data_IF_716084379466
#
_entry.id   IF_716084379466
#
_cell.length_a   1.000
_cell.length_b   1.000
_cell.length_c   1.000
_cell.angle_alpha   90.00
_cell.angle_beta   90.00
_cell.angle_gamma   90.00
#
_symmetry.space_group_name_H-M   'P 1'
#
loop_
_entity.id
_entity.type
_entity.pdbx_description
1 polymer ?
#
# COMPACT_ATOMS: atom_id res chain seq x y z
N UNK A 1 -22.44 -2.15 7.65
CA UNK A 1 -22.81 -2.09 6.07
C UNK A 1 -21.62 -1.36 5.48
N UNK A 2 -21.90 -1.71 4.17
CA UNK A 2 -20.35 -1.01 3.78
C UNK A 2 -21.02 0.34 2.50
N UNK A 3 -20.85 1.35 3.09
CA UNK A 3 -21.23 2.53 1.81
C UNK A 3 -20.72 3.01 0.86
N UNK A 4 -21.32 3.10 -0.76
CA UNK A 4 -20.87 3.28 -1.58
C UNK A 4 -21.36 4.49 -2.00
N UNK A 5 -19.83 5.23 -2.30
CA UNK A 5 -19.33 6.99 -2.24
C UNK A 5 -20.32 6.69 -3.82
N UNK A 6 -21.25 8.15 -3.79
CA UNK A 6 -21.35 8.35 -5.30
C UNK A 6 -20.54 9.17 -5.71
N UNK A 7 -20.25 9.36 -7.42
CA UNK A 7 -19.59 10.26 -7.96
C UNK A 7 -19.43 11.97 -7.22
N UNK A 8 -18.18 12.77 -7.69
CA UNK A 8 -18.03 14.06 -6.90
C UNK A 8 -16.93 14.37 -6.06
N UNK A 9 -17.04 15.79 -5.74
CA UNK A 9 -15.62 15.97 -4.76
C UNK A 9 -15.50 15.43 -3.74
N UNK A 10 -14.17 15.05 -3.82
CA UNK A 10 -14.11 14.39 -2.09
C UNK A 10 -14.32 15.67 -0.72
N UNK A 11 -14.15 16.71 -1.21
CA UNK A 11 -13.71 18.19 0.11
C UNK A 11 -14.88 18.50 -0.33
N UNK A 12 -15.61 19.82 0.36
CA UNK A 12 -16.85 20.77 0.67
C UNK A 12 -15.75 22.08 0.12
N UNK A 13 -16.73 22.72 0.51
CA UNK A 13 -15.64 24.02 0.85
C UNK A 13 -14.88 24.67 1.87
N UNK A 14 -15.26 23.59 2.61
CA UNK A 14 -14.80 24.14 4.11
C UNK A 14 -14.01 22.85 4.74
N UNK A 15 -13.35 21.81 2.90
CA UNK A 15 -12.27 21.11 3.49
C UNK A 15 -13.07 19.78 4.36
N UNK A 16 -14.57 19.91 4.18
CA UNK A 16 -14.72 18.38 5.16
C UNK A 16 -15.01 17.09 3.69
N UNK A 17 -14.77 16.05 4.44
CA UNK A 17 -15.78 14.66 3.92
C UNK A 17 -16.63 15.11 3.24
N UNK A 18 -17.17 15.67 1.73
CA UNK A 18 -18.52 14.62 1.18
C UNK A 18 -19.52 13.98 1.47
N UNK A 19 -18.32 12.47 1.37
CA UNK A 19 -19.47 11.66 1.52
C UNK A 19 -18.48 10.67 2.19
N UNK A 20 -18.60 9.50 3.14
CA UNK A 20 -17.33 8.63 3.56
C UNK A 20 -18.12 7.23 3.24
N UNK A 21 -17.62 6.21 3.00
CA UNK A 21 -17.66 4.81 2.55
C UNK A 21 -16.28 4.63 1.32
N UNK A 22 -16.53 3.72 0.51
CA UNK A 22 -16.02 3.13 -0.76
C UNK A 22 -16.72 2.98 -2.04
N UNK A 23 -15.74 2.71 -2.86
CA UNK A 23 -15.85 2.79 -4.22
C UNK A 23 -15.21 1.58 -5.33
N UNK A 24 -15.25 0.42 -6.16
CA UNK A 24 -14.74 -0.27 -6.68
C UNK A 24 -14.00 0.48 -7.59
N UNK A 25 -13.83 1.79 -7.73
CA UNK A 25 -12.90 2.88 -8.77
C UNK A 25 -12.95 4.41 -8.16
N UNK A 26 -12.00 4.74 -8.76
CA UNK A 26 -11.97 6.38 -8.67
C UNK A 26 -13.10 6.93 -8.72
N UNK A 27 -13.95 7.24 -7.76
CA UNK A 27 -15.41 8.45 -8.86
C UNK A 27 -15.41 9.55 -7.75
N UNK A 28 -14.59 9.80 -6.68
CA UNK A 28 -14.24 11.26 -6.03
C UNK A 28 -12.83 11.83 -6.05
N UNK A 29 -13.22 12.81 -6.40
CA UNK A 29 -11.92 13.96 -7.22
C UNK A 29 -11.17 14.56 -5.70
N UNK A 30 -10.10 13.73 -5.50
CA UNK A 30 -9.16 14.60 -4.82
C UNK A 30 -8.54 16.28 -5.60
N UNK A 31 -8.43 16.73 -4.60
CA UNK A 31 -7.83 18.15 -5.00
C UNK A 31 -7.30 18.87 -4.06
N UNK A 32 -5.46 19.12 -4.13
CA UNK A 32 -5.08 19.28 -2.78
C UNK A 32 -4.96 20.94 -2.27
N UNK A 33 -5.94 21.45 -3.13
CA UNK A 33 -5.64 22.87 -3.40
C UNK A 33 -7.14 23.04 -2.46
N UNK A 34 -8.00 22.22 -2.52
CA UNK A 34 -9.58 21.71 -1.32
C UNK A 34 -9.45 21.85 0.10
N UNK A 35 -8.01 20.93 0.71
CA UNK A 35 -7.23 21.16 1.81
C UNK A 35 -7.49 22.40 2.44
N UNK A 36 -7.68 22.50 3.85
CA UNK A 36 -7.88 24.14 4.53
C UNK A 36 -7.00 23.84 5.95
N UNK A 37 -6.52 22.57 5.80
CA UNK A 37 -5.57 22.22 7.32
C UNK A 37 -4.34 22.82 6.43
N UNK A 38 -3.27 23.18 7.59
CA UNK A 38 -2.25 23.86 7.69
C UNK A 38 -0.96 22.54 6.35
N UNK A 39 -0.24 23.11 5.24
CA UNK A 39 0.61 22.16 4.62
C UNK A 39 0.80 21.17 4.81
N UNK A 40 2.01 21.51 6.60
CA UNK A 40 2.71 20.50 7.13
C UNK A 40 1.67 18.83 7.49
N UNK A 41 0.36 18.95 7.87
CA UNK A 41 0.01 18.13 7.96
C UNK A 41 -0.90 17.35 6.82
N UNK A 42 -0.72 17.75 5.79
CA UNK A 42 -1.31 16.99 4.68
C UNK A 42 -0.03 16.25 4.21
N UNK A 43 -0.56 14.93 4.39
CA UNK A 43 -0.07 13.39 4.17
C UNK A 43 -0.37 13.10 2.58
N UNK A 44 0.63 12.60 1.49
CA UNK A 44 0.48 11.96 0.10
C UNK A 44 1.55 10.99 0.03
N UNK A 45 1.27 10.08 -0.28
CA UNK A 45 2.43 8.88 -0.98
C UNK A 45 1.64 7.90 -1.97
N UNK A 46 2.86 7.68 -2.76
CA UNK A 46 2.47 6.50 -3.71
C UNK A 46 3.31 5.26 -3.62
N UNK A 47 3.14 4.24 -2.90
CA UNK A 47 3.91 3.10 -2.51
C UNK A 47 3.76 1.76 -3.38
N UNK A 48 4.75 1.67 -3.75
CA UNK A 48 4.21 0.24 -4.68
C UNK A 48 5.35 -0.67 -3.98
N UNK A 49 4.94 -1.91 -4.39
CA UNK A 49 5.44 -3.13 -3.82
C UNK A 49 4.96 -4.65 -5.10
N UNK A 50 5.98 -5.18 -5.36
CA UNK A 50 6.20 -5.93 -6.59
C UNK A 50 6.98 -7.45 -6.26
N UNK A 51 6.12 -8.07 -5.95
CA UNK A 51 6.48 -9.46 -5.61
C UNK A 51 6.47 -10.31 -6.33
N UNK A 52 7.88 -11.54 -6.31
CA UNK A 52 7.88 -13.08 -7.31
C UNK A 52 7.65 -13.77 -5.73
N UNK A 53 7.62 -15.20 -6.05
CA UNK A 53 7.69 -16.23 -5.25
C UNK A 53 9.23 -16.07 -4.73
N UNK A 54 10.43 -15.42 -5.01
CA UNK A 54 11.79 -15.60 -4.42
C UNK A 54 12.38 -14.41 -3.93
N UNK A 55 11.74 -13.51 -4.64
CA UNK A 55 12.50 -11.64 -3.83
C UNK A 55 11.00 -10.82 -4.36
N UNK A 56 11.22 -9.60 -3.88
CA UNK A 56 10.94 -8.35 -4.11
C UNK A 56 10.94 -6.85 -3.94
N UNK A 57 10.76 -6.24 -4.66
CA UNK A 57 11.02 -4.81 -4.54
C UNK A 57 9.48 -3.78 -3.22
N UNK A 58 9.74 -2.79 -2.86
CA UNK A 58 9.43 -2.08 -2.46
C UNK A 58 9.34 -0.49 -2.69
N UNK A 59 9.00 0.46 -3.42
CA UNK A 59 9.14 1.54 -4.06
C UNK A 59 8.04 2.67 -3.37
N UNK A 60 8.91 3.63 -2.44
CA UNK A 60 7.85 4.60 -1.81
C UNK A 60 8.02 6.04 -2.19
N UNK A 61 7.48 7.05 -2.59
CA UNK A 61 7.49 8.35 -3.25
C UNK A 61 6.77 9.01 -1.68
N UNK A 62 7.10 9.91 -0.82
CA UNK A 62 5.69 10.42 0.11
C UNK A 62 6.24 11.84 0.43
N UNK A 63 5.09 12.90 0.67
CA UNK A 63 5.45 14.15 0.76
C UNK A 63 4.28 14.09 2.01
N UNK A 64 4.93 13.89 3.30
CA UNK A 64 4.48 13.93 4.43
C UNK A 64 4.55 15.47 5.44
N UNK A 65 4.38 16.33 4.49
CA UNK A 65 4.72 17.87 4.72
C UNK A 65 5.57 18.54 5.23
N UNK A 66 6.03 18.25 6.62
CA UNK A 66 7.48 18.08 7.43
C UNK A 66 8.60 17.15 6.45
N UNK A 67 8.17 16.49 6.10
CA UNK A 67 9.21 15.27 6.06
C UNK A 67 8.72 14.90 4.81
N UNK A 68 9.38 14.54 3.87
CA UNK A 68 9.36 13.87 2.68
C UNK A 68 10.41 12.34 2.55
N UNK A 69 9.61 11.73 1.44
CA UNK A 69 10.68 9.98 1.87
C UNK A 69 10.54 9.81 0.40
N UNK A 70 11.62 9.45 -0.45
CA UNK A 70 12.53 8.43 -1.14
C UNK A 70 13.09 7.03 -0.68
N UNK A 71 11.89 5.93 -0.71
CA UNK A 71 11.89 4.77 0.22
C UNK A 71 12.60 3.37 -1.06
N UNK A 72 13.77 2.50 -0.62
CA UNK A 72 13.39 1.70 -1.21
C UNK A 72 14.05 0.34 -0.81
N UNK A 73 13.00 -0.52 -0.73
CA UNK A 73 13.42 -1.87 -0.37
C UNK A 73 13.69 -3.30 -1.08
N UNK A 74 14.59 -3.52 -1.00
CA UNK A 74 14.64 -5.16 -1.38
C UNK A 74 14.76 -6.52 -0.29
N UNK A 75 13.86 -7.43 -1.38
CA UNK A 75 13.83 -8.58 -0.34
C UNK A 75 14.05 -9.55 -0.69
N UNK A 76 14.61 -10.85 -0.15
CA UNK A 76 15.16 -12.47 -0.67
C UNK A 76 14.25 -12.99 0.17
N UNK A 77 13.23 -13.48 -0.51
CA UNK A 77 12.62 -14.76 0.53
C UNK A 77 13.12 -16.38 0.36
N UNK A 78 14.21 -16.16 -0.38
CA UNK A 78 15.21 -17.72 -0.69
C UNK A 78 16.08 -18.04 0.76
N UNK A 79 16.93 -16.66 1.04
CA UNK A 79 17.69 -16.28 1.81
C UNK A 79 17.22 -15.28 2.69
N UNK A 80 16.21 -15.34 3.85
CA UNK A 80 15.33 -14.06 4.19
C UNK A 80 16.33 -12.96 4.70
N UNK A 81 15.79 -12.28 3.60
CA UNK A 81 16.78 -10.79 4.32
C UNK A 81 16.61 -9.80 3.41
N UNK A 82 16.34 -8.69 4.24
CA UNK A 82 16.14 -7.17 3.57
C UNK A 82 16.97 -6.04 3.39
N UNK A 83 16.91 -5.09 2.32
CA UNK A 83 17.43 -4.10 2.63
C UNK A 83 16.66 -2.98 2.43
N UNK A 84 16.53 -1.95 3.38
CA UNK A 84 15.98 -0.59 3.43
C UNK A 84 16.53 0.51 3.83
N UNK A 85 16.71 1.19 2.54
CA UNK A 85 16.94 2.49 2.19
C UNK A 85 16.12 3.93 2.14
N UNK A 86 16.65 4.88 2.68
CA UNK A 86 15.50 5.91 2.71
C UNK A 86 16.65 7.21 2.46
N UNK A 87 15.95 8.16 1.24
CA UNK A 87 16.88 9.14 1.00
C UNK A 87 15.38 10.44 1.46
N UNK A 88 15.82 11.10 2.53
CA UNK A 88 14.38 12.18 3.24
C UNK A 88 15.31 13.57 2.39
N UNK A 89 13.74 13.64 2.45
CA UNK A 89 13.08 15.32 1.78
C UNK A 89 12.87 16.14 2.73
N UNK A 90 13.51 17.26 3.54
CA UNK A 90 13.07 18.32 4.74
C UNK A 90 11.96 18.89 3.78
N UNK A 91 11.15 19.40 4.40
CA UNK A 91 9.68 20.16 4.09
C UNK A 91 9.31 20.44 2.68
N UNK A 92 8.63 19.04 2.13
CA UNK A 92 8.60 19.30 0.79
C UNK A 92 7.20 20.00 0.62
N UNK A 93 6.42 19.94 2.15
CA UNK A 93 5.14 21.05 2.09
C UNK A 93 4.36 20.65 0.49
N UNK A 94 3.88 20.06 -0.21
CA UNK A 94 3.82 19.60 -1.44
C UNK A 94 3.94 19.77 -2.66
N UNK A 95 5.77 20.27 -2.73
CA UNK A 95 6.70 20.54 -3.82
C UNK A 95 7.00 19.58 -4.58
N UNK A 96 6.57 18.33 -3.90
CA UNK A 96 7.12 17.11 -4.69
C UNK A 96 6.07 16.83 -6.01
N UNK A 97 4.84 17.44 -5.96
CA UNK A 97 3.85 17.50 -7.12
C UNK A 97 2.95 16.36 -6.97
N UNK A 98 2.46 15.35 -5.91
CA UNK A 98 1.97 14.44 -6.30
C UNK A 98 0.87 14.19 -7.45
N UNK A 99 0.40 13.57 -7.92
CA UNK A 99 -0.73 13.63 -8.67
C UNK A 99 -1.98 13.64 -8.03
N UNK A 100 -3.12 14.08 -8.49
CA UNK A 100 -4.39 14.47 -7.58
C UNK A 100 -5.55 13.38 -7.78
N UNK A 101 -4.61 12.29 -8.39
CA UNK A 101 -5.53 11.19 -9.26
C UNK A 101 -4.65 9.99 -8.99
N UNK A 102 -5.08 8.63 -9.03
CA UNK A 102 -3.84 7.61 -8.97
C UNK A 102 -4.04 6.63 -10.59
N UNK A 103 -4.78 7.26 -11.34
CA UNK A 103 -5.18 7.26 -13.19
C UNK A 103 -4.60 7.84 -13.63
N UNK A 104 -3.98 8.99 -13.65
CA UNK A 104 -3.26 10.12 -14.28
C UNK A 104 -2.12 11.36 -13.55
N UNK A 105 -1.10 11.14 -13.82
CA UNK A 105 -0.37 11.96 -13.38
C UNK A 105 1.08 11.55 -13.42
N UNK A 106 2.02 11.92 -13.32
CA UNK A 106 3.66 10.79 -13.42
C UNK A 106 3.73 12.09 -11.84
N UNK A 107 4.83 10.65 -10.98
CA UNK A 107 5.69 10.75 -10.08
C UNK A 107 7.33 11.35 -10.51
N UNK A 108 7.91 12.32 -10.50
CA UNK A 108 9.37 12.50 -10.85
C UNK A 108 9.95 13.32 -10.02
N UNK A 109 10.70 12.54 -9.04
CA UNK A 109 11.68 13.53 -7.94
C UNK A 109 13.02 12.36 -7.49
N UNK A 110 13.99 13.65 -7.39
CA UNK A 110 15.26 13.01 -7.71
C UNK A 110 15.85 14.02 -6.13
N UNK A 111 16.71 13.56 -5.90
CA UNK A 111 17.68 14.34 -4.47
C UNK A 111 19.00 13.57 -4.53
N UNK A 112 19.70 14.08 -5.18
CA UNK A 112 21.19 14.13 -5.45
C UNK A 112 21.57 13.46 -6.18
N UNK A 113 21.93 12.02 -6.46
CA UNK A 113 21.55 11.04 -7.93
C UNK A 113 20.65 10.08 -7.51
N UNK A 114 19.73 9.68 -6.02
CA UNK A 114 18.64 9.37 -6.42
C UNK A 114 17.36 10.03 -7.22
N UNK A 115 17.08 9.31 -8.12
CA UNK A 115 15.90 9.17 -9.08
C UNK A 115 14.91 8.45 -9.13
N UNK A 116 13.83 8.51 -8.70
CA UNK A 116 12.09 8.08 -8.62
C UNK A 116 11.53 8.22 -9.79
N UNK A 117 11.15 7.69 -10.80
CA UNK A 117 10.04 7.62 -11.56
C UNK A 117 9.03 7.01 -11.22
N UNK A 118 7.74 7.24 -11.33
CA UNK A 118 6.19 6.20 -11.28
C UNK A 118 5.45 7.32 -12.65
N UNK A 119 5.44 6.23 -13.79
CA UNK A 119 5.10 7.09 -14.93
C UNK A 119 3.72 6.26 -15.23
N UNK A 120 2.68 7.13 -15.50
CA UNK A 120 1.51 6.26 -16.67
C UNK A 120 2.19 6.62 -17.97
N UNK A 121 1.80 5.17 -18.57
CA UNK A 121 1.93 4.87 -20.01
C UNK A 121 0.76 4.09 -20.32
N UNK A 122 0.52 3.87 -21.98
CA UNK A 122 -0.38 2.46 -22.16
C UNK A 122 -0.03 1.30 -21.57
N UNK A 123 -1.78 1.34 -21.39
CA UNK A 123 -1.67 -0.28 -20.39
C UNK A 123 -0.99 -0.62 -18.87
N UNK A 124 -0.58 0.47 -18.42
CA UNK A 124 -0.15 0.42 -17.12
C UNK A 124 0.81 1.83 -16.73
N UNK A 125 1.45 1.03 -15.74
CA UNK A 125 2.17 2.47 -14.86
C UNK A 125 4.13 1.92 -15.18
N UNK A 126 4.89 2.53 -16.09
CA UNK A 126 6.23 2.63 -15.69
C UNK A 126 7.39 2.98 -14.67
N UNK A 127 7.74 2.01 -13.90
CA UNK A 127 8.60 2.22 -12.38
C UNK A 127 9.87 2.13 -12.84
N UNK A 128 10.93 3.49 -12.65
CA UNK A 128 11.76 3.64 -13.13
C UNK A 128 12.96 4.51 -11.72
N UNK A 129 13.75 3.65 -11.00
CA UNK A 129 14.77 4.22 -10.18
C UNK A 129 16.12 3.54 -10.56
N UNK A 130 16.99 4.94 -9.99
CA UNK A 130 18.16 5.04 -9.90
C UNK A 130 18.33 5.40 -8.53
N UNK A 131 19.06 5.07 -7.98
CA UNK A 131 19.37 5.04 -6.83
C UNK A 131 21.12 4.74 -6.37
N UNK A 132 22.19 5.39 -6.52
CA UNK A 132 23.74 4.82 -6.42
C UNK A 132 24.33 4.50 -5.53
N UNK A 133 23.56 5.04 -4.19
CA UNK A 133 24.31 4.89 -2.98
C UNK A 133 23.68 3.32 -2.54
N UNK A 134 22.66 3.22 -3.27
CA UNK A 134 21.85 1.69 -2.14
C UNK A 134 22.98 0.35 -1.82
N UNK A 135 22.74 -0.16 -0.85
CA UNK A 135 23.19 -0.60 -0.40
C UNK A 135 24.90 -0.99 -0.43
N UNK A 136 25.34 0.08 0.13
CA UNK A 136 26.55 0.56 0.87
C UNK A 136 27.27 0.96 -0.37
N UNK A 137 26.69 1.58 -1.68
CA UNK A 137 27.17 2.26 -2.63
C UNK A 137 27.20 0.53 -4.27
N UNK A 138 26.69 -0.19 -3.59
CA UNK A 138 26.06 -1.17 -4.82
C UNK A 138 25.37 -0.44 -6.11
N UNK A 139 24.60 -0.06 -5.56
CA UNK A 139 23.31 0.89 -6.43
C UNK A 139 22.46 0.09 -6.78
N UNK A 140 21.14 0.23 -6.94
CA UNK A 140 20.35 0.03 -7.75
C UNK A 140 19.66 0.52 -9.23
N UNK A 141 19.12 -0.18 -9.76
CA UNK A 141 18.45 0.40 -11.14
C UNK A 141 17.28 -0.45 -11.33
N UNK A 142 15.91 -0.03 -10.91
CA UNK A 142 14.80 -0.71 -11.22
C UNK A 142 14.11 -0.24 -12.41
N UNK A 143 13.60 -1.38 -13.26
CA UNK A 143 12.83 -0.31 -14.80
C UNK A 143 11.94 -1.37 -14.54
N UNK A 144 10.53 -1.33 -14.35
CA UNK A 144 9.66 -2.45 -14.12
C UNK A 144 8.06 -1.61 -15.10
N UNK A 145 7.43 -2.54 -15.26
CA UNK A 145 6.34 -2.29 -15.74
C UNK A 145 5.08 -2.72 -15.13
N UNK A 146 4.33 -2.45 -14.76
CA UNK A 146 2.70 -2.98 -13.83
C UNK A 146 1.98 -2.73 -14.87
N UNK A 147 1.34 -3.78 -15.73
CA UNK A 147 0.01 -3.84 -16.17
C UNK A 147 -1.16 -3.18 -15.52
N UNK A 148 -2.14 -2.20 -15.70
CA UNK A 148 -3.14 -1.73 -15.52
C UNK A 148 -4.68 -1.90 -16.18
N UNK A 149 -4.76 -3.41 -16.29
CA UNK A 149 -5.98 -3.87 -16.91
C UNK A 149 -7.19 -3.46 -16.06
N UNK A 150 -8.33 -2.85 -16.76
CA UNK A 150 -9.28 -2.13 -16.40
C UNK A 150 -10.14 -3.08 -15.46
N UNK A 151 -9.67 -3.10 -14.13
CA UNK A 151 -10.43 -4.13 -12.69
C UNK A 151 -11.03 -3.29 -11.96
N UNK A 152 -11.79 -3.65 -10.51
CA UNK A 152 -11.94 -3.49 -9.53
C UNK A 152 -10.87 -2.85 -8.64
N UNK A 153 -11.23 -1.73 -8.30
CA UNK A 153 -10.06 -1.72 -6.91
C UNK A 153 -10.72 -1.46 -5.70
N UNK A 154 -10.11 -1.15 -4.34
CA UNK A 154 -10.60 -0.82 -3.35
C UNK A 154 -10.17 1.06 -3.20
N UNK A 155 -11.42 1.78 -3.20
CA UNK A 155 -10.89 3.74 -2.95
C UNK A 155 -11.88 3.76 -1.56
N UNK A 156 -11.44 4.24 -0.75
CA UNK A 156 -12.37 4.37 0.61
C UNK A 156 -11.92 5.83 1.08
N UNK A 157 -13.07 6.50 1.59
CA UNK A 157 -12.88 8.13 2.07
C UNK A 157 -13.37 7.65 3.63
N UNK A 158 -12.14 7.98 4.74
CA UNK A 158 -12.71 7.60 5.93
C UNK A 158 -12.29 8.99 7.08
N UNK A 159 -13.41 9.37 7.42
CA UNK A 159 -13.05 10.44 8.54
C UNK A 159 -12.74 10.17 9.89
N UNK A 160 -11.97 11.22 10.28
CA UNK A 160 -10.98 10.92 12.04
C UNK A 160 -12.42 11.35 12.91
N UNK A 161 -12.11 10.75 13.75
CA UNK A 161 -12.94 11.06 15.07
C UNK A 161 -12.67 12.74 15.63
N UNK A 162 -13.56 13.64 15.98
CA UNK A 162 -13.11 14.30 16.62
C UNK A 162 -12.39 15.32 16.04
N UNK A 163 -12.44 15.19 14.64
CA UNK A 163 -11.22 16.11 13.42
C UNK A 163 -11.56 16.27 12.38
N UNK A 164 -12.74 16.80 12.36
CA UNK A 164 -13.50 17.40 10.89
C UNK A 164 -13.07 17.81 9.25
N UNK A 165 -11.84 18.14 9.88
CA UNK A 165 -10.97 18.07 8.56
C UNK A 165 -9.70 17.29 8.33
N UNK A 166 -9.69 16.36 9.13
CA UNK A 166 -8.68 14.79 9.10
C UNK A 166 -9.69 14.10 8.22
N UNK A 167 -8.51 13.13 7.05
CA UNK A 167 -9.33 12.45 7.00
C UNK A 167 -8.15 11.66 5.97
N UNK A 168 -8.49 10.57 5.40
CA UNK A 168 -7.98 9.55 4.61
C UNK A 168 -8.85 8.87 3.56
N UNK A 169 -8.19 9.37 2.53
CA UNK A 169 -8.59 9.16 0.86
C UNK A 169 -7.34 8.37 0.31
N UNK A 170 -7.55 6.91 0.44
CA UNK A 170 -6.82 5.83 -0.13
C UNK A 170 -7.58 4.94 -1.40
N UNK A 171 -6.78 4.56 -2.07
CA UNK A 171 -6.69 3.48 -3.37
C UNK A 171 -5.57 2.78 -2.90
N UNK A 172 -6.37 1.16 -2.91
CA UNK A 172 -5.35 0.05 -2.82
C UNK A 172 -5.56 -0.38 -4.63
N UNK A 173 -4.92 -0.86 -5.30
CA UNK A 173 -4.52 -0.95 -6.49
C UNK A 173 -3.90 -2.65 -6.50
N UNK A 174 -4.34 -3.62 -6.17
CA UNK A 174 -3.79 -4.87 -6.28
C UNK A 174 -3.82 -5.83 -7.80
N UNK A 175 -3.11 -7.13 -7.55
CA UNK A 175 -3.30 -7.97 -8.79
C UNK A 175 -2.20 -7.27 -10.03
N UNK A 176 -1.31 -6.41 -10.18
CA UNK A 176 -1.27 -5.85 -10.94
C UNK A 176 0.66 -6.40 -11.74
N UNK A 177 0.21 -7.00 -12.65
CA UNK A 177 1.02 -8.11 -13.50
C UNK A 177 1.88 -7.15 -13.38
N UNK A 178 3.42 -7.73 -12.90
CA UNK A 178 4.52 -6.90 -13.08
C UNK A 178 5.88 -7.73 -13.93
N UNK A 179 6.56 -6.54 -14.81
CA UNK A 179 7.58 -7.02 -15.80
C UNK A 179 8.71 -6.55 -15.80
N UNK A 180 9.86 -6.58 -16.00
CA UNK A 180 11.23 -5.70 -16.12
C UNK A 180 12.30 -6.45 -15.61
N UNK A 181 13.10 -5.85 -14.35
CA UNK A 181 14.36 -5.87 -14.40
C UNK A 181 14.74 -4.94 -13.12
N UNK A 182 15.36 -5.51 -12.00
CA UNK A 182 15.80 -5.05 -10.94
C UNK A 182 17.52 -5.59 -11.07
N UNK A 183 18.48 -4.50 -11.03
CA UNK A 183 19.88 -4.59 -10.73
C UNK A 183 20.79 -3.85 -9.45
N UNK A 184 20.93 -4.62 -8.63
CA UNK A 184 21.77 -4.30 -7.31
C UNK A 184 23.56 -4.65 -7.79
N UNK A 185 24.08 -3.72 -7.75
CA UNK A 185 25.35 -4.12 -8.22
C UNK A 185 25.48 -4.90 -9.35
N UNK A 186 26.13 -5.88 -9.38
CA UNK A 186 26.21 -6.86 -10.89
C UNK A 186 25.09 -7.86 -10.71
N UNK A 187 24.40 -7.98 -9.66
CA UNK A 187 23.20 -8.96 -9.49
C UNK A 187 22.10 -8.36 -10.50
N UNK A 188 21.71 -8.83 -11.32
CA UNK A 188 20.39 -9.00 -12.15
C UNK A 188 18.86 -9.79 -11.66
N UNK A 189 17.95 -9.33 -11.19
CA UNK A 189 16.65 -9.90 -11.40
C UNK A 189 15.73 -10.03 -11.83
N UNK A 190 15.09 -10.67 -12.97
CA UNK A 190 13.68 -10.32 -13.64
C UNK A 190 12.42 -10.87 -13.12
N UNK A 191 11.89 -9.94 -12.99
CA UNK A 191 10.05 -9.72 -13.00
C UNK A 191 9.30 -10.05 -14.13
N UNK A 192 8.59 -11.24 -14.49
CA UNK A 192 7.73 -11.64 -15.66
C UNK A 192 6.40 -11.30 -15.16
N UNK A 193 5.61 -11.04 -16.04
CA UNK A 193 3.80 -10.75 -15.64
C UNK A 193 3.21 -11.89 -15.59
N UNK A 194 3.90 -13.69 -15.57
CA UNK A 194 2.71 -14.67 -15.51
C UNK A 194 2.97 -14.98 -13.94
N UNK A 195 4.51 -14.95 -13.05
CA UNK A 195 4.74 -15.36 -12.00
C UNK A 195 4.63 -13.87 -10.93
N UNK A 196 4.63 -12.42 -11.38
CA UNK A 196 5.33 -11.23 -10.41
C UNK A 196 3.95 -10.23 -10.40
N UNK A 197 3.24 -9.77 -9.67
CA UNK A 197 2.48 -9.18 -9.12
C UNK A 197 2.92 -8.07 -8.20
N UNK A 198 2.09 -6.56 -8.74
CA UNK A 198 2.47 -5.34 -7.47
C UNK A 198 1.14 -5.07 -7.23
N UNK A 199 1.21 -4.51 -6.21
CA UNK A 199 0.22 -3.24 -5.54
C UNK A 199 0.81 -1.54 -5.40
N UNK A 200 -0.16 -1.18 -5.55
CA UNK A 200 -0.01 0.39 -5.47
C UNK A 200 -1.05 0.66 -4.15
N UNK A 201 -0.41 1.38 -3.06
CA UNK A 201 -1.08 2.00 -2.16
C UNK A 201 -0.99 3.57 -2.83
N UNK A 202 -1.56 4.33 -2.94
CA UNK A 202 -1.97 5.80 -3.57
C UNK A 202 -3.12 6.21 -2.16
N UNK A 203 -2.48 7.04 -1.60
CA UNK A 203 -3.43 7.79 -0.30
C UNK A 203 -2.74 9.28 -0.12
N UNK A 204 -3.87 9.90 0.15
CA UNK A 204 -4.10 11.14 0.43
C UNK A 204 -4.88 11.46 1.52
N UNK A 205 -4.46 12.61 2.21
CA UNK A 205 -5.35 12.80 3.49
C UNK A 205 -4.90 13.83 4.45
N UNK A 206 -5.38 14.30 5.16
CA UNK A 206 -5.10 14.77 6.82
C UNK A 206 -4.69 14.06 8.16
N UNK A 207 -3.79 13.61 8.48
CA UNK A 207 -4.08 12.62 9.79
C UNK A 207 -3.83 13.89 11.31
N UNK A 208 -4.81 12.46 11.90
CA UNK A 208 -4.57 13.08 13.40
C UNK A 208 -2.91 12.89 14.32
N UNK A 209 -2.52 13.25 14.73
CA UNK A 209 -1.28 13.23 15.39
C UNK A 209 -0.76 11.92 16.21
N UNK A 210 -1.81 10.84 16.52
CA UNK A 210 -1.56 9.60 16.83
C UNK A 210 -2.82 8.61 16.22
N UNK A 211 -1.46 7.71 15.62
CA UNK A 211 -2.44 6.51 14.53
C UNK A 211 -1.87 5.28 14.83
N UNK A 212 -2.60 3.86 15.23
CA UNK A 212 -2.14 3.20 14.90
C UNK A 212 -3.22 1.99 13.84
N UNK A 213 -2.80 1.59 12.99
CA UNK A 213 -3.36 0.53 12.15
C UNK A 213 -2.56 -0.82 12.27
N UNK A 214 -3.27 -1.30 11.30
CA UNK A 214 -2.94 -2.84 10.36
C UNK A 214 -3.37 -2.66 8.75
N UNK A 215 -2.16 -3.25 8.22
CA UNK A 215 -2.77 -4.11 6.97
C UNK A 215 -2.09 -4.97 6.92
N UNK A 216 -2.35 -5.79 5.28
CA UNK A 216 -2.35 -6.83 4.67
C UNK A 216 -2.46 -6.76 3.39
N UNK A 217 -1.70 -7.23 2.60
CA UNK A 217 -2.04 -7.63 1.11
C UNK A 217 -1.13 -8.42 -0.03
N UNK A 218 -2.03 -8.93 -0.34
CA UNK A 218 -1.31 -10.11 -1.10
C UNK A 218 -1.73 -9.74 -2.83
N UNK A 219 -1.19 -10.52 -3.27
CA UNK A 219 -1.47 -10.50 -4.80
C UNK A 219 -0.92 -11.58 -5.47
N UNK A 220 -1.40 -12.73 -6.84
CA UNK A 220 -0.65 -13.62 -6.99
C UNK A 220 -1.56 -14.15 -8.01
N UNK A 221 -1.49 -15.61 -8.46
CA UNK A 221 -2.45 -16.39 -9.01
C UNK A 221 -3.12 -17.20 -8.04
N UNK A 222 -4.31 -17.66 -8.30
CA UNK A 222 -5.09 -18.79 -7.22
C UNK A 222 -5.79 -19.63 -8.00
N UNK A 223 -4.95 -20.73 -8.28
CA UNK A 223 -5.97 -21.84 -9.47
C UNK A 223 -6.12 -20.94 -11.15
N UNK A 224 -4.82 -20.39 -11.37
CA UNK A 224 -4.69 -20.38 -12.74
C UNK A 224 -5.62 -18.39 -12.56
N UNK A 225 -5.68 -18.20 -11.73
CA UNK A 225 -6.80 -17.04 -12.05
C UNK A 225 -5.90 -16.37 -11.19
N UNK A 226 -6.39 -14.50 -11.51
CA UNK A 226 -5.54 -13.66 -10.72
C UNK A 226 -5.91 -13.07 -9.21
N UNK A 227 -5.70 -13.29 -8.08
CA UNK A 227 -6.31 -13.16 -6.95
C UNK A 227 -5.51 -12.36 -5.97
N UNK A 228 -6.17 -11.86 -5.08
CA UNK A 228 -5.20 -11.12 -3.98
C UNK A 228 -6.39 -10.36 -3.37
N UNK A 229 -5.99 -9.53 -2.25
CA UNK A 229 -6.98 -8.87 -1.39
C UNK A 229 -6.12 -7.81 -0.48
N UNK A 230 -6.81 -6.82 0.03
CA UNK A 230 -6.76 -5.75 0.91
C UNK A 230 -7.59 -6.05 2.37
N UNK A 231 -6.38 -5.88 3.23
CA UNK A 231 -7.39 -5.96 4.58
C UNK A 231 -6.96 -4.83 5.23
N UNK A 232 -7.22 -4.39 6.78
CA UNK A 232 -6.94 -4.18 7.27
C UNK A 232 -7.82 -3.03 8.39
N UNK A 233 -7.37 -2.29 9.31
CA UNK A 233 -8.08 -1.58 10.25
C UNK A 233 -7.24 -0.81 10.77
N UNK A 234 -7.78 0.13 11.94
CA UNK A 234 -7.53 0.97 12.95
C UNK A 234 -7.08 2.54 12.25
N UNK A 235 -7.42 2.55 11.08
CA UNK A 235 -6.80 4.11 10.65
C UNK A 235 -8.04 4.98 10.04
N UNK A 236 -8.59 6.04 11.09
CA UNK A 236 -9.99 6.57 11.22
C UNK A 236 -11.24 5.57 11.75
N UNK A 237 -12.40 6.15 11.27
CA UNK A 237 -13.42 5.90 11.55
C UNK A 237 -14.03 4.69 10.24
N UNK A 238 -14.12 3.55 10.29
CA UNK A 238 -14.07 2.60 9.78
C UNK A 238 -15.48 2.23 9.44
N UNK A 239 -16.87 2.66 10.19
CA UNK A 239 -17.85 2.58 10.67
C UNK A 239 -18.21 2.62 8.78
N UNK A 240 -18.66 3.17 7.91
CA UNK A 240 -19.36 3.63 7.05
C UNK A 240 -18.80 2.40 5.65
N UNK A 241 -17.40 2.33 5.64
CA UNK A 241 -16.93 1.42 5.25
C UNK A 241 -15.41 0.66 5.56
N UNK A 242 -14.79 -0.69 5.48
CA UNK A 242 -13.60 -1.24 5.61
C UNK A 242 -13.00 -1.09 5.08
N UNK A 243 -11.65 -1.56 4.81
CA UNK A 243 -10.41 -1.55 3.68
C UNK A 243 -10.39 -3.01 3.47
N UNK A 244 -11.14 -3.69 3.77
CA UNK A 244 -11.14 -5.38 3.36
C UNK A 244 -11.72 -5.43 2.47
N UNK A 245 -11.16 -6.31 1.67
CA UNK A 245 -11.76 -6.71 0.19
C UNK A 245 -11.02 -7.85 -0.31
N UNK A 246 -11.63 -9.00 -1.51
CA UNK A 246 -11.05 -9.58 -2.48
C UNK A 246 -10.88 -9.61 -3.67
N UNK A 247 -9.88 -9.45 -4.33
CA UNK A 247 -10.16 -9.37 -5.78
C UNK A 247 -9.87 -10.90 -6.54
N UNK A 248 -11.10 -10.97 -7.29
CA UNK A 248 -10.67 -12.33 -8.11
C UNK A 248 -11.11 -12.69 -9.45
N UNK A 249 -10.05 -12.30 -10.51
CA UNK A 249 -10.04 -11.92 -11.61
C UNK A 249 -10.72 -10.49 -12.38
N UNK A 250 -10.16 -9.89 -11.14
CA UNK A 250 -10.33 -8.19 -11.50
C UNK A 250 -11.85 -7.74 -10.83
N UNK A 251 -12.60 -8.96 -10.50
CA UNK A 251 -13.83 -8.40 -9.64
C UNK A 251 -13.36 -8.25 -8.46
N UNK A 252 -13.97 -7.35 -7.68
CA UNK A 252 -14.01 -6.80 -6.00
C UNK A 252 -15.50 -7.65 -5.32
N UNK A 253 -14.51 -8.11 -4.48
CA UNK A 253 -15.42 -8.94 -3.42
C UNK A 253 -15.63 -8.55 -1.77
N UNK A 254 -16.13 -7.53 -1.45
CA UNK A 254 -16.48 -6.60 -0.30
C UNK A 254 -16.40 -7.06 1.31
N UNK A 255 -15.44 -6.95 1.91
CA UNK A 255 -15.75 -8.02 3.27
C UNK A 255 -15.84 -6.88 4.62
N UNK A 256 -16.56 -7.63 5.05
CA UNK A 256 -16.81 -6.30 6.53
C UNK A 256 -15.44 -6.11 7.15
N UNK A 257 -15.45 -6.92 8.24
CA UNK A 257 -14.66 -6.46 9.55
C UNK A 257 -13.98 -7.72 9.30
N UNK A 258 -12.30 -7.70 9.79
CA UNK A 258 -11.27 -8.96 9.82
C UNK A 258 -10.25 -8.13 10.85
N UNK A 259 -10.10 -9.37 12.13
CA UNK A 259 -9.41 -9.41 12.96
C UNK A 259 -7.66 -9.94 12.87
N UNK A 260 -7.08 -9.51 12.81
CA UNK A 260 -5.72 -9.86 13.33
C UNK A 260 -4.88 -10.21 14.67
N UNK A 261 -4.99 -11.62 14.51
CA UNK A 261 -4.52 -11.85 15.68
C UNK A 261 -2.90 -12.66 15.88
N UNK A 262 -2.18 -11.28 16.01
CA UNK A 262 -0.67 -11.23 15.92
C UNK A 262 0.03 -11.80 17.24
N UNK A 263 0.69 -13.06 17.16
CA UNK A 263 1.46 -13.75 18.02
C UNK A 263 2.38 -12.74 19.35
N UNK A 264 1.95 -12.38 20.38
CA UNK A 264 2.69 -11.37 21.38
C UNK A 264 4.27 -11.52 21.24
N UNK A 265 4.99 -10.42 21.38
CA UNK A 265 6.30 -10.26 21.47
C UNK A 265 7.44 -10.68 20.41
N UNK A 266 6.23 -11.33 19.65
CA UNK A 266 7.48 -11.20 17.62
C UNK A 266 6.38 -11.20 17.45
N UNK A 267 7.00 -10.53 15.83
CA UNK A 267 6.57 -10.97 14.26
C UNK A 267 6.75 -11.94 13.56
N UNK A 268 8.05 -12.08 13.19
CA UNK A 268 8.44 -13.16 12.61
C UNK A 268 8.80 -14.91 13.26
N UNK A 269 8.07 -14.87 14.33
CA UNK A 269 8.84 -15.82 15.39
C UNK A 269 7.49 -16.91 15.52
N UNK A 270 6.56 -17.15 15.01
CA UNK A 270 5.08 -17.62 15.02
C UNK A 270 3.99 -17.13 14.01
N UNK A 271 3.01 -18.17 13.61
CA UNK A 271 2.06 -17.98 12.23
C UNK A 271 1.15 -17.03 13.17
N UNK A 272 0.64 -16.01 11.90
CA UNK A 272 -0.62 -14.97 12.42
C UNK A 272 -1.86 -15.58 12.31
N UNK A 273 -2.92 -15.28 12.33
CA UNK A 273 -4.64 -15.59 12.51
C UNK A 273 -5.20 -14.26 11.58
N UNK A 274 -5.51 -14.48 10.77
CA UNK A 274 -6.87 -13.55 9.98
C UNK A 274 -8.16 -14.16 10.22
N UNK A 275 -8.94 -13.55 10.83
CA UNK A 275 -10.43 -13.83 10.87
C UNK A 275 -11.28 -12.67 10.36
N UNK A 276 -12.44 -13.06 9.11
CA UNK A 276 -13.81 -11.80 9.47
C UNK A 276 -14.66 -12.54 10.37
N UNK A 277 -15.78 -11.19 10.55
CA UNK A 277 -16.96 -11.58 11.63
C UNK A 277 -17.73 -12.50 10.97
N UNK A 278 -17.75 -12.29 9.65
CA UNK A 278 -18.89 -13.57 9.05
C UNK A 278 -18.28 -14.46 8.04
N UNK A 279 -17.20 -15.09 8.59
CA UNK A 279 -16.57 -16.40 8.03
C UNK A 279 -15.95 -16.27 6.89
N UNK A 280 -16.02 -15.09 6.24
CA UNK A 280 -15.96 -15.08 4.78
C UNK A 280 -14.28 -15.10 4.18
N UNK A 281 -13.26 -14.96 5.31
CA UNK A 281 -11.66 -14.79 5.19
C UNK A 281 -11.08 -15.03 6.35
N UNK A 282 -10.87 -16.69 5.96
CA UNK A 282 -10.25 -17.20 7.30
C UNK A 282 -8.74 -17.52 6.61
N UNK A 283 -7.55 -17.11 7.35
CA UNK A 283 -6.15 -17.23 7.21
C UNK A 283 -5.63 -17.41 8.11
N UNK A 284 -4.40 -18.22 7.63
CA UNK A 284 -2.59 -18.35 8.63
C UNK A 284 -2.05 -17.96 8.19
N UNK A 285 -1.15 -17.31 8.71
CA UNK A 285 -0.12 -15.92 8.01
C UNK A 285 1.61 -16.95 8.21
N UNK A 286 2.12 -17.41 7.35
CA UNK A 286 3.68 -17.65 8.04
C UNK A 286 4.51 -16.60 7.42
N UNK A 287 5.06 -16.22 8.82
CA UNK A 287 6.01 -15.22 8.22
C UNK A 287 7.63 -16.19 7.63
N UNK A 288 7.88 -15.17 6.99
CA UNK A 288 9.74 -14.83 6.28
C UNK A 288 10.90 -13.80 6.88
N UNK A 289 10.17 -12.22 6.88
CA UNK A 289 10.82 -11.31 6.76
C UNK A 289 9.80 -10.38 7.67
N UNK A 290 10.69 -9.80 9.02
CA UNK A 290 10.46 -8.69 9.78
C UNK A 290 10.77 -7.45 8.94
N UNK A 291 9.85 -6.57 7.93
CA UNK A 291 10.90 -5.38 7.73
C UNK A 291 10.45 -4.40 9.00
N UNK A 292 11.12 -4.32 9.74
CA UNK A 292 11.26 -3.53 11.22
C UNK A 292 11.65 -1.87 11.40
N UNK A 293 11.27 -1.01 11.06
CA UNK A 293 11.61 0.06 10.84
C UNK A 293 11.21 0.94 12.66
N UNK A 294 11.75 1.51 13.06
CA UNK A 294 11.94 2.17 14.53
C UNK A 294 12.50 3.99 14.40
N UNK A 295 11.74 4.29 14.31
CA UNK A 295 12.16 5.83 14.54
C UNK A 295 11.15 6.36 15.84
N UNK A 296 12.40 7.47 16.86
CA UNK A 296 11.78 8.05 17.89
C UNK A 296 12.74 9.26 18.47
N UNK A 297 12.10 10.24 18.66
CA UNK A 297 12.63 11.63 18.71
C UNK A 297 11.48 12.42 19.73
N UNK A 298 11.24 11.71 20.72
CA UNK A 298 9.79 11.90 21.33
C UNK A 298 8.60 12.69 20.97
N UNK A 299 8.75 13.60 20.73
CA UNK A 299 7.82 14.49 19.62
C UNK A 299 6.90 13.92 18.40
N UNK A 300 8.14 13.00 17.94
CA UNK A 300 7.80 12.01 16.39
C UNK A 300 8.06 10.88 16.84
N UNK A 301 7.44 9.70 16.68
CA UNK A 301 7.47 8.16 16.34
C UNK A 301 6.95 7.08 15.64
N UNK A 302 7.32 6.92 15.03
CA UNK A 302 7.18 5.21 14.30
C UNK A 302 7.65 4.37 14.51
N UNK A 303 6.78 3.24 14.58
CA UNK A 303 7.07 1.96 15.10
C UNK A 303 6.32 1.18 13.68
N UNK A 304 7.09 0.55 13.02
CA UNK A 304 6.42 -0.09 11.98
C UNK A 304 7.40 -1.77 11.75
N UNK A 305 6.58 -2.53 11.66
CA UNK A 305 6.50 -4.03 11.56
C UNK A 305 5.86 -4.67 10.26
N UNK A 306 6.55 -4.51 9.05
CA UNK A 306 5.86 -5.03 7.71
C UNK A 306 6.59 -6.44 7.69
N UNK A 307 5.66 -7.44 7.81
CA UNK A 307 6.11 -8.90 7.88
C UNK A 307 5.72 -9.36 6.73
N UNK A 308 6.53 -9.59 5.73
CA UNK A 308 6.07 -10.13 4.21
C UNK A 308 6.24 -12.06 5.07
N UNK A 309 5.03 -12.78 4.05
CA UNK A 309 5.36 -14.21 4.54
C UNK A 309 3.92 -14.71 3.49
N UNK A 310 4.17 -15.89 3.76
CA UNK A 310 2.69 -16.91 3.22
C UNK A 310 1.46 -17.00 3.60
N UNK A 311 0.22 -16.56 3.16
CA UNK A 311 -1.27 -16.82 3.52
C UNK A 311 -1.69 -17.61 2.74
N UNK A 312 -2.43 -18.39 3.55
CA UNK A 312 -3.23 -20.10 3.35
C UNK A 312 -4.26 -20.03 3.94
N UNK A 313 -5.40 -20.60 3.07
CA UNK A 313 -6.96 -20.76 3.96
C UNK A 313 -7.64 -20.64 3.05
N UNK A 314 -8.92 -19.91 3.34
CA UNK A 314 -9.94 -19.96 2.77
C UNK A 314 -11.18 -18.46 2.63
N UNK A 315 -11.53 -18.09 1.48
CA UNK A 315 -12.11 -16.89 1.63
C UNK A 315 -13.19 -17.78 0.50
N UNK A 316 -14.33 -17.20 0.94
CA UNK A 316 -15.80 -17.16 0.30
C UNK A 316 -16.64 -15.78 -0.20
N UNK A 317 -16.50 -16.06 -1.47
CA UNK A 317 -17.01 -14.91 -2.68
C UNK A 317 -18.53 -14.38 -2.18
N UNK A 318 -18.27 -13.42 -2.88
CA UNK A 318 -20.24 -13.11 -2.55
C UNK A 318 -21.56 -13.81 -3.15
N UNK A 319 -21.17 -14.83 -4.19
CA UNK A 319 -21.61 -15.53 -4.39
C UNK A 319 -22.03 -16.89 -3.86
N UNK A 320 -20.84 -16.90 -3.19
CA UNK A 320 -20.55 -18.17 -1.84
C UNK A 320 -20.10 -19.81 -2.93
N UNK A 321 -19.42 -18.92 -3.26
CA UNK A 321 -17.99 -19.76 -4.15
C UNK A 321 -16.92 -19.63 -3.14
N UNK A 322 -16.43 -20.71 -2.86
CA UNK A 322 -15.35 -20.86 -1.77
C UNK A 322 -14.08 -21.29 -2.71
N UNK A 323 -12.89 -19.97 -2.23
CA UNK A 323 -11.46 -20.55 -2.70
C UNK A 323 -10.72 -20.49 -1.73
N UNK A 324 -9.94 -21.69 -2.28
CA UNK A 324 -8.85 -22.41 -1.22
C UNK A 324 -7.59 -21.85 -1.79
N UNK A 325 -6.70 -20.70 -1.09
CA UNK A 325 -5.46 -19.99 -1.01
C UNK A 325 -4.70 -20.68 -0.43
N UNK A 326 -3.08 -21.05 -1.09
CA UNK A 326 -2.30 -21.69 -0.81
C UNK A 326 -1.17 -20.96 -0.51
N UNK A 327 0.06 -20.97 -0.08
CA UNK A 327 1.51 -20.56 0.45
C UNK A 327 1.38 -18.93 -0.58
N UNK A 328 -0.11 -18.41 -0.56
CA UNK A 328 -0.08 -16.78 -1.68
C UNK A 328 1.45 -15.85 -0.61
N UNK A 329 2.40 -15.34 -1.44
CA UNK A 329 3.00 -14.22 -1.29
C UNK A 329 2.58 -12.87 -0.86
N UNK A 330 3.08 -12.23 0.32
CA UNK A 330 2.06 -10.74 0.55
C UNK A 330 2.94 -10.57 1.75
N UNK A 331 1.75 -9.44 2.64
CA UNK A 331 2.67 -9.19 3.63
C UNK A 331 1.28 -8.73 4.31
N UNK A 332 1.48 -8.46 6.16
CA UNK A 332 1.13 -7.59 7.23
C UNK A 332 2.02 -7.29 8.19
N UNK A 333 1.17 -6.34 8.27
CA UNK A 333 1.97 -4.79 8.72
C UNK A 333 0.85 -4.69 10.33
N UNK A 334 1.73 -4.01 11.56
CA UNK A 334 1.29 -3.30 12.31
C UNK A 334 2.09 -2.02 12.19
N UNK A 335 1.34 -0.94 12.47
CA UNK A 335 2.22 0.65 12.68
C UNK A 335 1.79 1.50 13.07
N UNK A 336 2.36 1.71 14.64
CA UNK A 336 1.95 2.99 15.14
C UNK A 336 2.47 4.12 15.27
N UNK A 337 2.34 5.25 14.79
CA UNK A 337 2.73 6.52 14.67
C UNK A 337 2.10 7.66 15.26
N UNK A 338 3.16 8.58 15.84
CA UNK A 338 2.99 9.57 16.12
C UNK A 338 3.71 10.79 15.64
N UNK A 339 2.72 11.71 14.76
CA UNK A 339 3.75 12.54 14.19
C UNK A 339 2.19 13.94 13.64
#
# INVERSE_FOLDING_TARGET
MQTLMSPGPLLDDRGHLVETGWAPSEIRKYRRSAITAPKFRIKEWDYYCVLTADYGIALTVADNGYMGLLGVSWLDFRTPHEITENVMLPFPMGRLGLPESADDGDVVVSKGKARFEFRHVDGGRHLIVDYPAFDGGRGLHADLFLASPVDDRMVIATPFPKASRSFYYNQKINCLPAAGTVRIGSDDFTFRSEDSFGVLDWGRGVWTYDNTWYWGSASGLVNGERFGFNIGYGFGDTRAASENIVFVGGRAHKLDRIDFDIPQGTYDGASWNFSSNDGRFEMTFEPIIDRAATFDVGVLRSIQHQVFGKFSGTVILDDGTSVVVRDLLGFAEEVRNRW
#
